data_IF_044734197570
#
_entry.id   IF_044734197570
#
_cell.length_a   1.000
_cell.length_b   1.000
_cell.length_c   1.000
_cell.angle_alpha   90.00
_cell.angle_beta   90.00
_cell.angle_gamma   90.00
#
_symmetry.space_group_name_H-M   'P 1'
#
loop_
_entity.id
_entity.type
_entity.pdbx_description
1 polymer ?
#
# COMPACT_ATOMS: atom_id res chain seq x y z
N UNK A 1 7.14 3.99 -11.16
CA UNK A 1 6.58 5.68 -11.07
C UNK A 1 6.84 6.42 -9.90
N UNK A 2 7.57 7.76 -10.41
CA UNK A 2 8.25 8.61 -9.28
C UNK A 2 7.05 9.18 -8.00
N UNK A 3 6.84 8.69 -6.87
CA UNK A 3 6.07 9.06 -5.78
C UNK A 3 6.06 10.87 -5.85
N UNK A 4 6.78 11.34 -5.69
CA UNK A 4 7.01 12.90 -5.92
C UNK A 4 6.07 13.58 -6.97
N UNK A 5 5.91 13.09 -8.18
CA UNK A 5 5.26 13.32 -9.46
C UNK A 5 3.63 13.61 -9.43
N UNK A 6 3.12 12.12 -8.17
CA UNK A 6 1.58 11.68 -7.80
C UNK A 6 0.50 12.77 -7.78
N UNK A 7 -0.54 13.29 -8.26
CA UNK A 7 -1.35 14.19 -8.11
C UNK A 7 -2.45 13.31 -7.73
N UNK A 8 -2.99 13.45 -6.38
CA UNK A 8 -3.91 13.33 -5.81
C UNK A 8 -5.54 13.05 -7.03
N UNK A 9 -5.58 14.48 -7.40
CA UNK A 9 -6.78 15.01 -7.92
C UNK A 9 -6.75 13.85 -9.52
N UNK A 10 -5.60 13.17 -9.88
CA UNK A 10 -5.84 12.56 -11.16
C UNK A 10 -5.73 11.64 -10.85
N UNK A 11 -6.18 10.55 -9.37
CA UNK A 11 -5.83 8.95 -9.51
C UNK A 11 -7.20 8.26 -10.24
N UNK A 12 -7.23 7.46 -11.43
CA UNK A 12 -8.26 6.94 -11.85
C UNK A 12 -8.19 5.56 -11.70
N UNK A 13 -6.71 5.19 -12.19
CA UNK A 13 -6.30 3.81 -11.55
C UNK A 13 -5.92 3.35 -10.40
N UNK A 14 -5.93 2.40 -9.51
CA UNK A 14 -5.19 1.78 -8.84
C UNK A 14 -3.20 1.97 -9.09
N UNK A 15 -2.84 2.07 -10.15
CA UNK A 15 -1.53 2.14 -10.89
C UNK A 15 -0.97 3.49 -10.68
N UNK A 16 -2.17 4.51 -10.51
CA UNK A 16 -1.47 5.91 -10.34
C UNK A 16 -0.89 6.42 -9.07
N UNK A 17 -1.62 5.40 -8.28
CA UNK A 17 -1.04 5.39 -6.52
C UNK A 17 0.46 5.43 -6.69
N UNK A 18 0.90 6.49 -6.09
CA UNK A 18 2.30 5.84 -5.50
C UNK A 18 2.79 5.00 -5.11
N UNK A 19 3.97 4.65 -5.56
CA UNK A 19 4.48 3.18 -5.23
C UNK A 19 3.72 1.62 -6.17
N UNK A 20 2.61 2.06 -6.73
CA UNK A 20 2.09 0.84 -7.44
C UNK A 20 2.30 0.96 -8.85
N UNK A 21 2.83 -0.71 -9.34
CA UNK A 21 3.15 -0.99 -10.44
C UNK A 21 1.60 -2.32 -10.40
N UNK A 22 2.09 -2.84 -12.05
CA UNK A 22 0.96 -3.40 -12.28
C UNK A 22 0.71 -4.78 -11.41
N UNK A 23 2.01 -5.44 -10.61
CA UNK A 23 1.91 -6.38 -10.02
C UNK A 23 1.07 -5.65 -8.42
N UNK A 24 1.32 -4.55 -7.73
CA UNK A 24 0.62 -4.38 -6.30
C UNK A 24 -0.57 -3.84 -6.77
N UNK A 25 -1.52 -3.56 -8.18
CA UNK A 25 -2.86 -3.30 -8.67
C UNK A 25 -3.60 -4.20 -8.81
N UNK A 26 -2.89 -5.79 -9.33
CA UNK A 26 -3.21 -7.06 -9.36
C UNK A 26 -3.34 -7.57 -7.97
N UNK A 27 -2.89 -7.29 -6.88
CA UNK A 27 -2.93 -7.67 -5.17
C UNK A 27 -3.90 -7.14 -4.73
N UNK A 28 -4.27 -5.22 -5.51
CA UNK A 28 -4.92 -5.13 -4.38
C UNK A 28 -6.73 -5.07 -5.29
N UNK A 29 -6.83 -5.53 -6.74
CA UNK A 29 -7.60 -5.95 -6.60
C UNK A 29 -8.61 -7.28 -6.40
N UNK A 30 -6.95 -8.45 -5.88
CA UNK A 30 -7.19 -9.44 -4.88
C UNK A 30 -7.87 -9.30 -3.59
N UNK A 31 -7.14 -8.16 -3.40
CA UNK A 31 -8.13 -7.86 -1.85
C UNK A 31 -9.18 -7.19 -2.45
N UNK A 32 -10.05 -7.25 -3.21
CA UNK A 32 -11.26 -6.50 -3.84
C UNK A 32 -11.10 -4.54 -4.46
N UNK A 33 -10.17 -4.51 -4.35
CA UNK A 33 -10.28 -3.16 -4.57
C UNK A 33 -10.04 -2.39 -6.35
N UNK A 34 -11.04 -1.84 -6.42
CA UNK A 34 -11.36 -1.35 -7.95
C UNK A 34 -10.22 -0.36 -8.09
N UNK A 35 -11.28 1.12 -7.22
CA UNK A 35 -10.14 2.16 -7.17
C UNK A 35 -9.73 2.85 -6.23
N UNK A 36 -8.71 3.74 -6.15
CA UNK A 36 -7.75 4.35 -4.84
C UNK A 36 -8.82 4.58 -4.40
N UNK A 37 -10.02 5.40 -4.30
CA UNK A 37 -10.79 6.01 -2.82
C UNK A 37 -10.90 5.19 -2.38
N UNK A 38 -11.01 3.69 -2.42
CA UNK A 38 -11.71 2.67 -1.88
C UNK A 38 -10.53 2.12 -0.82
N UNK A 39 -9.34 2.86 -1.19
CA UNK A 39 -7.97 2.51 0.21
C UNK A 39 -8.04 3.34 1.14
N UNK A 40 -8.94 4.66 1.48
CA UNK A 40 -9.37 5.62 2.44
C UNK A 40 -9.63 5.08 3.41
N UNK A 41 -8.75 5.22 4.72
CA UNK A 41 -9.22 4.75 6.25
C UNK A 41 -8.86 3.31 6.32
N UNK A 42 -8.45 2.53 5.12
CA UNK A 42 -7.46 1.26 5.16
C UNK A 42 -6.88 1.00 6.26
N UNK A 43 -6.91 -0.39 7.04
CA UNK A 43 -5.41 -0.33 7.98
C UNK A 43 -4.70 -1.27 6.88
N UNK A 44 -3.62 -0.47 6.94
CA UNK A 44 -2.33 -1.37 6.09
C UNK A 44 -2.15 -2.48 6.50
N UNK A 45 -2.23 -3.24 7.73
CA UNK A 45 -1.82 -4.29 8.48
C UNK A 45 -2.66 -4.74 8.27
N UNK A 46 -4.02 -5.40 8.23
CA UNK A 46 -5.38 -5.96 7.81
C UNK A 46 -5.13 -6.62 6.19
N UNK A 47 -4.46 -5.18 5.34
CA UNK A 47 -4.55 -5.14 4.31
C UNK A 47 -3.60 -6.74 3.76
N UNK A 48 -2.46 -6.13 4.52
CA UNK A 48 -0.85 -7.41 4.29
C UNK A 48 -1.76 -9.04 5.03
N UNK A 49 -1.89 -8.77 6.21
CA UNK A 49 -2.56 -10.16 6.70
C UNK A 49 -3.36 -10.69 5.55
N UNK A 50 -4.24 -10.40 5.39
CA UNK A 50 -5.45 -10.69 4.36
C UNK A 50 -4.74 -11.20 3.22
N UNK A 51 -4.29 -10.70 1.80
CA UNK A 51 -2.95 -10.72 0.97
C UNK A 51 -2.33 -11.90 1.59
N UNK A 52 -1.58 -12.17 2.52
CA UNK A 52 -1.04 -13.12 2.71
C UNK A 52 -1.94 -14.41 3.11
N UNK A 53 -3.10 -14.16 3.48
CA UNK A 53 -4.34 -15.67 3.81
C UNK A 53 -4.88 -16.03 2.14
N UNK A 54 -4.81 -14.62 1.15
CA UNK A 54 -5.66 -15.36 0.50
C UNK A 54 -4.56 -15.71 -0.90
N UNK A 55 -3.37 -15.39 -0.70
CA UNK A 55 -2.19 -15.41 -1.32
C UNK A 55 -1.40 -17.06 -0.80
N UNK A 56 -1.75 -17.43 0.15
CA UNK A 56 -0.84 -18.75 0.71
C UNK A 56 0.18 -18.69 1.24
N UNK A 57 0.72 -17.17 1.46
CA UNK A 57 1.54 -17.24 1.82
C UNK A 57 2.52 -15.92 1.86
N UNK A 58 3.36 -15.74 3.00
CA UNK A 58 3.87 -14.73 3.93
C UNK A 58 4.67 -14.03 2.73
N UNK A 59 3.89 -12.77 2.53
CA UNK A 59 4.46 -11.65 1.62
C UNK A 59 5.48 -10.94 1.99
N UNK A 60 6.36 -10.07 0.81
CA UNK A 60 7.49 -9.51 1.73
C UNK A 60 7.20 -8.73 2.19
N UNK A 61 8.14 -8.05 3.59
CA UNK A 61 7.72 -7.47 4.39
C UNK A 61 7.66 -5.71 3.96
N UNK A 62 8.46 -5.38 2.62
CA UNK A 62 8.00 -3.88 1.62
C UNK A 62 6.79 -4.19 1.66
N UNK A 63 5.73 -5.07 1.03
CA UNK A 63 4.73 -4.68 0.37
C UNK A 63 3.78 -4.23 2.08
N UNK A 64 4.07 -4.73 3.23
CA UNK A 64 3.55 -3.98 4.08
C UNK A 64 3.79 -2.22 4.32
N UNK A 65 4.85 -1.93 3.90
CA UNK A 65 5.45 -0.73 3.90
C UNK A 65 4.94 -0.07 2.37
N UNK A 66 4.56 -0.69 1.19
CA UNK A 66 3.95 -0.13 0.79
C UNK A 66 2.41 0.23 1.00
N UNK A 67 1.86 -0.69 1.48
CA UNK A 67 0.38 -0.63 1.93
C UNK A 67 0.45 0.56 3.03
N UNK A 68 1.10 0.95 3.75
CA UNK A 68 1.48 1.79 4.72
C UNK A 68 1.30 3.30 3.70
N UNK A 69 2.21 2.95 2.81
CA UNK A 69 2.53 4.50 2.38
C UNK A 69 1.19 5.01 0.86
N UNK A 70 0.73 3.78 0.98
CA UNK A 70 -0.54 4.12 -0.14
C UNK A 70 -1.61 4.62 0.53
N UNK A 71 -2.13 3.97 2.28
CA UNK A 71 -3.37 4.26 3.03
C UNK A 71 -2.65 5.49 3.26
N UNK A 72 -2.08 6.11 3.84
CA UNK A 72 -1.90 7.41 4.25
C UNK A 72 -1.54 8.44 3.55
N UNK A 73 -1.19 8.21 2.02
CA UNK A 73 -1.38 8.89 0.69
C UNK A 73 -2.47 9.79 0.62
N UNK A 74 -3.60 8.02 0.27
CA UNK A 74 -5.05 8.44 0.61
C UNK A 74 -5.77 9.23 1.60
N UNK A 75 -4.99 9.06 2.60
CA UNK A 75 -5.58 10.01 3.83
C UNK A 75 -5.02 11.52 3.91
N UNK A 76 -4.13 11.94 3.08
CA UNK A 76 -3.82 12.86 2.69
C UNK A 76 -2.28 13.43 2.96
N UNK A 77 -1.71 12.39 3.58
CA UNK A 77 -0.31 12.26 4.23
C UNK A 77 0.75 12.39 2.70
N UNK A 78 1.63 13.87 2.24
CA UNK A 78 2.81 13.78 0.75
C UNK A 78 3.13 12.50 0.20
N UNK A 79 2.63 12.34 -0.84
CA UNK A 79 3.11 10.99 -1.32
C UNK A 79 5.00 10.92 -1.34
N UNK A 80 5.21 9.19 -0.42
CA UNK A 80 6.54 9.51 -0.39
C UNK A 80 6.86 8.08 -0.52
N UNK A 81 8.36 7.65 -1.01
CA UNK A 81 8.74 6.01 -1.86
C UNK A 81 8.31 5.05 0.01
N UNK A 82 7.83 4.07 -0.65
CA UNK A 82 7.39 2.69 0.28
C UNK A 82 8.64 3.11 1.44
N UNK A 83 9.91 3.07 1.19
CA UNK A 83 10.73 2.56 1.95
C UNK A 83 11.05 3.79 3.19
N UNK A 84 10.32 4.79 2.26
CA UNK A 84 9.98 5.76 3.70
C UNK A 84 10.11 5.25 4.73
N UNK A 85 8.67 4.40 4.88
CA UNK A 85 8.08 3.61 5.69
C UNK A 85 8.48 2.84 6.58
N UNK A 86 9.89 2.07 5.97
CA UNK A 86 10.49 0.86 6.14
C UNK A 86 10.88 1.06 7.95
N UNK A 87 11.76 2.21 8.18
CA UNK A 87 12.09 2.20 9.49
C UNK A 87 11.37 2.31 10.86
N UNK A 88 9.88 2.89 10.62
CA UNK A 88 8.39 3.09 11.61
C UNK A 88 8.71 1.64 11.43
N UNK A 89 8.34 0.81 10.34
CA UNK A 89 8.01 -0.94 10.87
C UNK A 89 8.96 -1.23 11.26
N UNK A 90 10.22 -1.71 11.31
CA UNK A 90 11.17 -1.71 11.90
C UNK A 90 11.33 -1.62 13.37
N UNK A 91 11.15 -0.32 13.99
CA UNK A 91 10.95 0.15 15.32
C UNK A 91 9.76 -0.41 16.15
N UNK A 92 8.74 -0.94 15.07
CA UNK A 92 7.42 -1.34 15.89
C UNK A 92 7.11 -2.94 15.01
N UNK A 93 7.79 -3.81 15.51
CA UNK A 93 7.55 -5.05 14.85
C UNK A 93 6.35 -6.21 15.83
N UNK A 94 5.35 -5.09 15.18
CA UNK A 94 4.49 -6.16 16.53
C UNK A 94 3.41 -6.88 15.44
N UNK A 95 3.96 -7.17 14.30
CA UNK A 95 3.36 -8.31 13.37
C UNK A 95 4.21 -9.39 12.42
N UNK A 96 5.56 -9.52 13.64
CA UNK A 96 6.49 -10.63 12.86
C UNK A 96 6.21 -11.74 13.90
N UNK A 97 5.91 -11.67 14.86
CA UNK A 97 5.23 -12.87 15.47
C UNK A 97 4.56 -14.15 15.34
#
# INVERSE_FOLDING_TARGET
>A
MNPAKVRRDHLQNLTDLPNIGPAMARDLRLLGFERPEQLVAQNPQALYERLCELTGARQDPCVLDVFVSVTRFMDGEEPRPWWFYTPERKQNPLSEK
#
